data_IF_972827402484
#
_entry.id   IF_972827402484
#
_cell.length_a   1.000
_cell.length_b   1.000
_cell.length_c   1.000
_cell.angle_alpha   90.00
_cell.angle_beta   90.00
_cell.angle_gamma   90.00
#
_symmetry.space_group_name_H-M   'P 1'
#
loop_
_entity.id
_entity.type
_entity.pdbx_description
1 polymer ?
#
# COMPACT_ATOMS: atom_id res chain seq x y z
N UNK A 1 -2.68 -11.11 17.93
CA UNK A 1 -4.07 -10.86 17.79
C UNK A 1 -4.14 -9.65 16.20
N UNK A 2 -4.79 -10.36 15.33
CA UNK A 2 -4.89 -10.60 14.01
C UNK A 2 -5.50 -8.96 13.73
N UNK A 3 -5.03 -7.86 13.48
CA UNK A 3 -5.20 -6.38 13.32
C UNK A 3 -6.64 -6.97 11.91
N UNK A 4 -7.99 -7.16 12.79
CA UNK A 4 -8.64 -7.00 11.15
C UNK A 4 -8.81 -5.85 10.71
N UNK A 5 -8.67 -5.78 9.27
CA UNK A 5 -8.83 -4.66 8.21
C UNK A 5 -10.49 -4.75 8.51
N UNK A 6 -11.23 -3.51 9.16
CA UNK A 6 -12.28 -3.47 9.06
C UNK A 6 -12.72 -3.54 7.86
N UNK A 7 -13.53 -3.98 7.19
CA UNK A 7 -13.89 -4.35 5.50
C UNK A 7 -14.76 -2.79 5.42
N UNK A 8 -14.22 -2.01 5.56
CA UNK A 8 -14.85 -0.97 5.40
C UNK A 8 -15.73 -1.32 3.85
N UNK A 9 -17.09 -1.82 3.66
CA UNK A 9 -17.72 -1.56 2.07
C UNK A 9 -17.91 -0.54 1.41
N UNK A 10 -16.77 -0.61 0.35
CA UNK A 10 -16.79 0.74 -0.80
C UNK A 10 -18.21 1.46 -1.03
N UNK A 11 -18.40 2.87 -0.80
CA UNK A 11 -19.89 3.42 -1.34
C UNK A 11 -19.86 2.74 -2.57
N UNK A 12 -20.90 2.40 -3.23
CA UNK A 12 -21.37 2.18 -4.68
C UNK A 12 -21.62 4.02 -5.42
N UNK A 13 -21.57 3.73 -6.26
CA UNK A 13 -22.17 4.94 -7.05
C UNK A 13 -22.41 4.62 -8.45
N UNK A 14 -23.42 4.10 -9.16
CA UNK A 14 -22.98 4.09 -10.85
C UNK A 14 -24.07 5.34 -11.48
N UNK A 15 -23.27 5.93 -12.12
CA UNK A 15 -23.35 7.25 -12.88
C UNK A 15 -24.11 6.59 -14.28
N UNK A 16 -23.79 5.35 -15.05
CA UNK A 16 -24.58 4.78 -16.25
C UNK A 16 -26.13 5.34 -16.25
N UNK A 17 -27.17 5.37 -15.33
CA UNK A 17 -28.27 6.06 -15.67
C UNK A 17 -28.25 7.42 -15.41
N UNK A 18 -27.44 8.14 -14.73
CA UNK A 18 -27.44 9.84 -14.97
C UNK A 18 -27.18 10.23 -16.10
N UNK A 19 -26.38 9.42 -16.86
CA UNK A 19 -25.28 9.68 -18.28
C UNK A 19 -26.53 9.50 -19.08
N UNK A 20 -26.99 8.42 -19.57
CA UNK A 20 -28.19 8.01 -19.98
C UNK A 20 -29.36 9.19 -20.18
N UNK A 21 -29.11 10.00 -18.90
CA UNK A 21 -30.22 10.46 -19.16
C UNK A 21 -29.98 11.99 -19.57
N UNK A 22 -28.81 12.28 -19.60
CA UNK A 22 -27.91 13.83 -19.81
C UNK A 22 -27.73 14.11 -18.64
N UNK A 23 -27.90 13.87 -17.34
CA UNK A 23 -27.50 14.20 -16.45
C UNK A 23 -26.16 14.60 -15.94
N UNK A 24 -25.44 15.22 -15.40
CA UNK A 24 -24.15 15.47 -15.16
C UNK A 24 -24.13 14.62 -13.42
N UNK A 25 -22.87 13.46 -13.90
CA UNK A 25 -22.53 12.97 -12.34
C UNK A 25 -21.67 13.37 -11.99
N UNK A 26 -20.54 14.76 -12.02
CA UNK A 26 -19.39 15.00 -11.12
C UNK A 26 -20.62 15.53 -9.86
N UNK A 27 -21.59 16.12 -9.82
CA UNK A 27 -22.18 17.01 -8.72
C UNK A 27 -22.38 15.35 -7.38
N UNK A 28 -22.74 14.57 -8.01
CA UNK A 28 -23.73 13.52 -7.83
C UNK A 28 -22.24 12.40 -6.91
N UNK A 29 -21.10 12.40 -7.47
CA UNK A 29 -19.72 12.06 -6.97
C UNK A 29 -19.32 12.65 -6.16
N UNK A 30 -19.36 13.92 -6.02
CA UNK A 30 -19.08 15.15 -4.81
C UNK A 30 -19.60 14.77 -3.72
N UNK A 31 -20.88 14.69 -4.16
CA UNK A 31 -21.93 14.69 -3.09
C UNK A 31 -21.90 13.18 -1.84
N UNK A 32 -21.65 11.93 -2.98
CA UNK A 32 -21.35 10.87 -2.27
C UNK A 32 -19.76 10.78 -1.69
N UNK A 33 -18.56 11.56 -1.95
CA UNK A 33 -17.34 11.52 -1.52
C UNK A 33 -17.28 12.87 -0.16
N UNK A 34 -18.31 14.06 -0.29
CA UNK A 34 -18.73 14.35 1.14
C UNK A 34 -19.12 13.94 2.14
N UNK A 35 -20.11 12.35 1.20
CA UNK A 35 -20.79 11.71 2.61
C UNK A 35 -19.98 10.49 3.01
N UNK A 36 -19.23 9.98 2.78
CA UNK A 36 -17.79 9.04 3.13
C UNK A 36 -17.51 8.95 4.46
N UNK A 37 -17.61 8.37 4.99
CA UNK A 37 -16.87 7.97 6.27
C UNK A 37 -15.41 8.02 6.28
N UNK A 38 -14.98 8.45 7.12
CA UNK A 38 -13.30 8.62 6.79
C UNK A 38 -12.17 7.28 7.31
N UNK A 39 -12.07 7.23 6.11
CA UNK A 39 -11.21 5.93 5.61
C UNK A 39 -12.69 5.06 4.76
N UNK A 40 -13.19 5.66 3.95
CA UNK A 40 -14.11 4.83 3.33
C UNK A 40 -13.65 4.88 1.69
N UNK A 41 -13.81 3.64 0.98
CA UNK A 41 -13.88 4.22 -0.71
C UNK A 41 -14.71 4.35 -0.94
N UNK A 42 -14.83 5.24 -2.29
CA UNK A 42 -15.88 4.96 -3.70
C UNK A 42 -15.91 4.01 -4.29
N UNK A 43 -16.58 3.33 -4.99
CA UNK A 43 -16.54 2.67 -6.14
C UNK A 43 -17.28 3.06 -7.25
N UNK A 44 -16.80 4.31 -8.01
CA UNK A 44 -17.80 4.88 -9.34
C UNK A 44 -18.35 3.59 -10.36
N UNK A 45 -19.06 3.27 -10.68
CA UNK A 45 -19.49 2.86 -12.29
C UNK A 45 -19.55 3.78 -13.17
N UNK A 46 -18.84 3.91 -14.21
CA UNK A 46 -18.92 4.61 -15.67
C UNK A 46 -19.05 4.04 -16.99
N UNK A 47 -19.61 4.37 -17.47
CA UNK A 47 -19.96 4.21 -19.02
C UNK A 47 -18.86 4.10 -19.90
N UNK A 48 -17.67 4.82 -19.45
CA UNK A 48 -16.58 5.60 -19.72
C UNK A 48 -15.36 5.59 -18.51
N UNK A 49 -13.90 6.00 -19.16
CA UNK A 49 -13.09 5.80 -18.25
C UNK A 49 -13.08 7.72 -17.96
N UNK A 50 -13.36 8.10 -16.47
CA UNK A 50 -13.42 9.08 -16.31
C UNK A 50 -12.27 9.66 -15.67
N UNK A 51 -11.25 10.17 -17.04
CA UNK A 51 -10.11 10.83 -16.66
C UNK A 51 -9.80 12.03 -16.12
N UNK A 52 -11.19 12.63 -16.52
CA UNK A 52 -10.95 14.34 -15.67
C UNK A 52 -11.30 14.33 -14.49
N UNK A 53 -12.06 13.29 -13.76
CA UNK A 53 -12.01 13.07 -12.51
C UNK A 53 -11.20 12.53 -11.61
N UNK A 54 -10.04 11.85 -12.39
CA UNK A 54 -8.71 11.41 -11.66
C UNK A 54 -7.90 12.43 -11.23
N UNK A 55 -7.61 13.83 -11.85
CA UNK A 55 -7.13 14.84 -11.23
C UNK A 55 -7.67 15.32 -10.06
N UNK A 56 -9.01 15.55 -9.88
CA UNK A 56 -10.01 16.04 -8.94
C UNK A 56 -9.56 15.25 -7.88
N UNK A 57 -10.21 13.92 -8.02
CA UNK A 57 -9.68 13.35 -6.90
C UNK A 57 -8.18 13.05 -6.26
N UNK A 58 -7.42 13.00 -6.55
CA UNK A 58 -6.01 13.18 -6.33
C UNK A 58 -6.07 14.21 -5.77
N UNK A 59 -6.14 15.50 -5.84
CA UNK A 59 -6.60 16.93 -5.50
C UNK A 59 -7.23 16.89 -3.94
N UNK A 60 -8.04 16.17 -4.17
CA UNK A 60 -8.76 15.74 -2.77
C UNK A 60 -8.21 14.85 -1.59
N UNK A 61 -7.36 14.25 -2.16
CA UNK A 61 -6.51 13.06 -1.31
C UNK A 61 -7.36 11.61 -1.62
N UNK A 62 -7.87 11.45 -2.97
CA UNK A 62 -7.68 10.32 -2.80
C UNK A 62 -7.05 9.81 -4.30
N UNK A 63 -6.91 8.63 -4.61
CA UNK A 63 -6.31 7.53 -5.13
C UNK A 63 -6.99 7.22 -6.15
N UNK A 64 -6.78 6.07 -7.50
CA UNK A 64 -7.85 6.22 -8.22
C UNK A 64 -7.58 5.06 -9.09
N UNK A 65 -7.99 3.96 -8.67
CA UNK A 65 -7.97 2.76 -9.56
C UNK A 65 -8.98 2.40 -10.19
N UNK A 66 -8.98 2.55 -11.74
CA UNK A 66 -9.88 2.09 -12.76
C UNK A 66 -9.34 0.97 -14.05
N UNK A 67 -10.69 0.32 -13.59
CA UNK A 67 -10.82 -1.32 -14.55
C UNK A 67 -11.66 -1.14 -15.50
N UNK A 68 -11.72 -2.01 -16.22
CA UNK A 68 -12.78 -2.22 -17.21
C UNK A 68 -13.09 -3.51 -16.81
N UNK A 69 -14.69 -3.15 -16.78
CA UNK A 69 -15.73 -4.20 -16.29
C UNK A 69 -16.30 -5.24 -17.61
N UNK A 70 -16.01 -4.69 -18.84
CA UNK A 70 -16.70 -5.12 -20.42
C UNK A 70 -17.99 -4.17 -20.72
N UNK A 71 -18.19 -4.32 -21.42
CA UNK A 71 -19.24 -3.44 -22.26
C UNK A 71 -18.69 -2.48 -22.79
N UNK A 72 -17.76 -1.75 -22.51
CA UNK A 72 -17.35 -0.13 -22.61
C UNK A 72 -17.69 0.35 -21.19
N UNK A 73 -17.84 -0.23 -19.92
CA UNK A 73 -18.33 -0.10 -19.00
C UNK A 73 -16.85 -0.09 -18.04
N UNK A 74 -16.82 0.80 -17.19
CA UNK A 74 -15.43 1.29 -16.03
C UNK A 74 -15.93 1.14 -14.81
N UNK A 75 -15.08 0.78 -13.92
CA UNK A 75 -15.10 0.74 -12.38
C UNK A 75 -14.05 1.35 -12.26
N UNK A 76 -14.25 2.25 -11.19
CA UNK A 76 -13.37 3.31 -10.32
C UNK A 76 -13.16 3.33 -9.18
N UNK A 77 -12.31 2.70 -8.24
CA UNK A 77 -11.99 3.01 -7.04
C UNK A 77 -11.53 3.86 -6.38
N UNK A 78 -11.94 4.54 -5.73
CA UNK A 78 -11.19 5.44 -5.27
C UNK A 78 -10.81 5.71 -3.65
N UNK A 79 -9.85 5.33 -3.14
CA UNK A 79 -9.44 4.93 -2.35
C UNK A 79 -9.31 6.20 -1.29
N UNK A 80 -9.09 6.55 -0.29
CA UNK A 80 -8.68 7.39 0.53
C UNK A 80 -7.18 7.38 -0.07
N UNK A 81 -6.39 8.21 -0.05
CA UNK A 81 -4.97 8.61 0.31
C UNK A 81 -4.89 8.91 1.56
N UNK A 82 -4.84 8.27 2.77
CA UNK A 82 -4.76 8.30 3.93
C UNK A 82 -3.36 8.83 4.31
N UNK A 83 -2.55 9.72 4.15
CA UNK A 83 -1.49 10.28 4.19
C UNK A 83 -0.46 9.64 5.74
N UNK A 84 -1.83 8.46 6.52
CA UNK A 84 -1.34 8.06 7.43
C UNK A 84 -1.92 6.01 7.42
N UNK A 85 -1.70 6.02 5.65
CA UNK A 85 -1.52 4.55 5.55
C UNK A 85 -0.09 4.85 4.91
N UNK A 86 0.84 4.12 6.08
CA UNK A 86 2.34 3.73 5.04
C UNK A 86 2.05 3.32 3.52
N UNK A 87 2.80 3.98 2.44
CA UNK A 87 2.96 3.26 1.61
C UNK A 87 3.75 2.19 1.83
N UNK A 88 3.66 0.99 1.87
CA UNK A 88 3.77 -0.37 2.22
C UNK A 88 5.17 -0.53 0.39
N UNK A 89 6.23 -0.06 0.75
CA UNK A 89 7.28 0.20 -0.16
C UNK A 89 7.54 -1.49 -0.03
N UNK A 90 7.90 -2.15 -1.34
CA UNK A 90 8.02 -3.68 -1.62
C UNK A 90 9.27 -3.88 -2.96
N UNK A 91 9.87 -4.25 -2.32
CA UNK A 91 11.28 -4.98 -3.88
C UNK A 91 10.33 -5.38 -4.95
N UNK A 92 11.02 -4.88 -5.87
CA UNK A 92 10.13 -5.85 -7.03
C UNK A 92 9.81 -7.47 -7.31
N UNK A 93 11.13 -7.81 -6.18
CA UNK A 93 11.07 -9.40 -6.30
C UNK A 93 10.21 -9.61 -5.17
N UNK A 94 9.35 -8.98 -4.43
CA UNK A 94 8.74 -9.23 -3.89
C UNK A 94 7.38 -10.08 -4.10
N UNK A 95 7.08 -11.05 -4.24
CA UNK A 95 5.95 -11.28 -5.27
C UNK A 95 4.93 -10.95 -4.59
N UNK A 96 4.54 -11.92 -3.72
CA UNK A 96 2.88 -11.84 -2.60
C UNK A 96 3.28 -11.92 -0.74
N UNK A 97 3.54 -10.26 -0.81
CA UNK A 97 4.01 -9.94 0.44
C UNK A 97 2.91 -11.03 1.61
N UNK A 98 1.60 -10.76 1.21
CA UNK A 98 0.56 -11.30 1.87
C UNK A 98 0.39 -13.02 2.77
N UNK A 99 1.44 -13.55 1.75
CA UNK A 99 1.48 -15.15 2.13
C UNK A 99 3.00 -15.57 2.72
N UNK A 100 3.78 -14.44 3.47
CA UNK A 100 5.16 -14.90 4.35
C UNK A 100 4.56 -15.10 5.51
N UNK A 101 5.94 -15.84 6.15
CA UNK A 101 5.47 -16.61 7.39
C UNK A 101 5.21 -15.37 8.67
N UNK A 102 5.21 -15.27 9.48
CA UNK A 102 5.22 -14.94 10.80
C UNK A 102 6.79 -14.64 10.96
N UNK A 103 7.04 -13.41 11.37
CA UNK A 103 8.44 -13.16 11.64
C UNK A 103 9.04 -14.11 12.39
N UNK A 104 10.34 -14.36 11.86
CA UNK A 104 10.78 -15.67 13.20
C UNK A 104 11.77 -15.00 14.10
N UNK A 105 12.25 -13.58 13.69
CA UNK A 105 13.62 -12.63 14.37
C UNK A 105 12.85 -11.38 14.21
N UNK A 106 13.10 -10.55 15.21
CA UNK A 106 12.94 -9.21 15.66
C UNK A 106 14.00 -8.63 16.13
N UNK A 107 14.63 -7.50 15.31
CA UNK A 107 15.27 -6.57 15.87
C UNK A 107 15.04 -5.15 15.87
N UNK A 108 15.12 -4.60 16.70
CA UNK A 108 15.33 -3.13 17.16
C UNK A 108 16.58 -2.11 16.88
N UNK A 109 16.28 -1.46 15.98
CA UNK A 109 17.51 -0.98 15.43
C UNK A 109 16.83 0.59 15.82
N UNK A 110 15.92 0.92 16.19
CA UNK A 110 15.86 2.58 16.62
C UNK A 110 16.56 3.29 17.38
N UNK A 111 17.79 2.94 18.24
CA UNK A 111 18.67 3.61 19.13
C UNK A 111 19.62 3.49 18.41
N UNK A 112 19.90 2.54 16.70
CA UNK A 112 21.08 2.65 16.14
C UNK A 112 21.51 3.96 15.75
N UNK A 113 22.53 4.23 15.54
CA UNK A 113 23.18 5.29 14.77
C UNK A 113 23.35 4.59 13.00
N UNK A 114 23.30 5.26 12.06
CA UNK A 114 23.47 4.34 10.95
C UNK A 114 25.10 4.88 10.64
N UNK A 115 25.81 3.60 10.41
CA UNK A 115 25.36 2.59 9.52
C UNK A 115 25.61 1.22 10.00
N UNK A 116 24.94 1.09 11.73
CA UNK A 116 25.11 0.66 12.71
C UNK A 116 23.66 -0.68 12.19
N UNK A 117 22.75 0.09 12.29
CA UNK A 117 21.12 -0.87 11.90
C UNK A 117 21.40 -1.63 10.51
N UNK A 118 22.27 -1.20 9.52
CA UNK A 118 22.51 -1.85 8.13
C UNK A 118 22.82 -3.20 8.57
N UNK A 119 24.07 -3.09 8.70
CA UNK A 119 25.14 -4.23 9.06
C UNK A 119 24.29 -4.88 9.87
N UNK A 120 23.82 -4.71 11.14
CA UNK A 120 23.09 -5.67 11.87
C UNK A 120 22.21 -6.66 11.37
N UNK A 121 21.22 -5.67 10.75
CA UNK A 121 19.98 -6.56 9.85
C UNK A 121 21.06 -7.81 8.42
N UNK A 122 21.73 -7.12 8.00
CA UNK A 122 22.65 -8.38 6.86
C UNK A 122 23.36 -9.07 7.40
N UNK A 123 23.58 -8.89 9.11
CA UNK A 123 24.44 -10.10 9.65
C UNK A 123 23.36 -11.27 9.79
N UNK A 124 22.29 -10.82 10.03
CA UNK A 124 21.28 -11.79 11.22
C UNK A 124 20.34 -12.14 9.60
N UNK A 125 20.05 -11.37 8.46
CA UNK A 125 19.56 -12.50 7.40
C UNK A 125 20.76 -13.31 6.74
N UNK A 126 21.80 -13.73 6.64
CA UNK A 126 22.77 -13.86 6.26
C UNK A 126 22.99 -15.01 7.04
N UNK A 127 22.46 -15.53 8.44
CA UNK A 127 22.62 -16.63 9.74
C UNK A 127 20.91 -16.79 9.62
N UNK A 128 20.16 -16.18 9.32
CA UNK A 128 18.82 -17.05 8.57
C UNK A 128 18.65 -17.72 7.76
N UNK A 129 17.72 -18.79 7.71
CA UNK A 129 17.58 -19.89 6.64
C UNK A 129 16.63 -19.23 5.49
N UNK A 130 17.07 -19.90 4.46
CA UNK A 130 16.36 -19.60 3.28
C UNK A 130 14.57 -19.39 3.67
N UNK A 131 13.83 -18.56 2.82
CA UNK A 131 12.01 -18.84 3.56
C UNK A 131 12.11 -18.07 4.86
N UNK A 132 12.89 -17.69 5.81
CA UNK A 132 12.43 -16.97 7.11
C UNK A 132 12.35 -15.68 6.75
N UNK A 133 11.74 -14.81 7.78
CA UNK A 133 11.37 -13.51 7.94
C UNK A 133 11.44 -13.31 9.18
N UNK A 134 12.43 -12.10 9.01
CA UNK A 134 13.29 -10.73 9.72
C UNK A 134 12.46 -9.79 9.97
N UNK A 135 11.91 -9.44 11.05
CA UNK A 135 11.25 -8.09 11.42
C UNK A 135 12.38 -7.07 11.95
N UNK A 136 12.67 -5.77 11.30
CA UNK A 136 13.48 -4.80 11.78
C UNK A 136 12.70 -3.26 11.93
N UNK A 137 12.92 -2.92 13.09
CA UNK A 137 12.14 -0.95 13.33
C UNK A 137 13.85 -0.40 13.71
N UNK A 138 13.36 0.73 12.35
CA UNK A 138 14.33 1.33 12.41
C UNK A 138 14.01 3.24 12.65
N UNK A 139 14.67 3.69 13.05
CA UNK A 139 14.33 5.61 13.52
C UNK A 139 14.03 6.08 12.20
N UNK A 140 14.19 6.06 10.98
CA UNK A 140 14.75 5.99 9.71
C UNK A 140 14.15 5.12 8.48
N UNK A 141 14.03 5.77 7.25
CA UNK A 141 14.24 4.81 6.16
C UNK A 141 15.54 4.82 5.97
N UNK A 142 15.94 2.97 5.16
CA UNK A 142 16.88 3.24 5.45
C UNK A 142 17.36 2.58 3.56
N UNK A 143 17.58 3.99 3.12
CA UNK A 143 17.68 4.08 1.27
C UNK A 143 18.86 2.94 0.85
N UNK A 144 19.94 2.98 1.55
CA UNK A 144 21.48 2.15 1.35
C UNK A 144 20.92 0.27 1.30
N UNK A 145 19.95 0.00 2.43
CA UNK A 145 19.51 -0.86 2.99
C UNK A 145 19.00 -1.99 1.77
N UNK A 146 17.37 -1.53 1.11
CA UNK A 146 17.38 -1.59 -0.23
C UNK A 146 17.85 -2.49 -1.13
N UNK A 147 18.76 -1.60 -1.70
CA UNK A 147 19.25 -2.65 -2.74
C UNK A 147 20.64 -3.63 -2.72
N UNK A 148 21.12 -3.57 -1.24
CA UNK A 148 21.92 -4.49 -0.89
C UNK A 148 21.38 -6.09 -0.45
N UNK A 149 20.31 -5.92 -0.35
CA UNK A 149 19.25 -6.97 -0.36
C UNK A 149 18.56 -7.70 -1.03
N UNK A 150 18.29 -6.86 -1.89
CA UNK A 150 17.70 -7.24 -3.48
C UNK A 150 19.18 -7.72 -4.53
N UNK A 151 19.95 -7.17 -3.97
CA UNK A 151 21.96 -8.04 -4.44
C UNK A 151 21.75 -9.32 -4.34
N UNK A 152 21.57 -9.56 -2.42
CA UNK A 152 21.66 -10.53 -2.47
C UNK A 152 20.52 -11.83 -2.59
N UNK A 153 19.49 -11.28 -3.34
CA UNK A 153 18.50 -12.06 -3.47
C UNK A 153 17.17 -11.94 -3.03
N UNK A 154 17.64 -11.13 -1.44
CA UNK A 154 16.68 -11.36 -0.40
C UNK A 154 15.38 -10.28 -0.60
N UNK A 155 13.92 -10.58 -0.48
CA UNK A 155 12.91 -9.85 -0.57
C UNK A 155 12.49 -9.09 0.80
N UNK A 156 12.21 -8.01 0.67
CA UNK A 156 12.13 -6.96 1.20
C UNK A 156 10.14 -6.32 1.27
N UNK A 157 10.07 -5.95 2.72
CA UNK A 157 8.53 -4.99 2.58
C UNK A 157 8.99 -3.94 3.77
N UNK A 158 8.63 -2.52 3.58
CA UNK A 158 9.13 -2.30 4.49
C UNK A 158 8.54 -0.86 4.37
N UNK A 159 7.42 -0.18 5.65
CA UNK A 159 6.09 0.98 6.00
C UNK A 159 6.69 2.00 6.58
N UNK A 160 6.12 3.47 6.81
CA UNK A 160 6.37 3.81 8.22
C UNK A 160 5.48 3.20 8.96
N UNK A 161 5.61 3.51 10.63
CA UNK A 161 4.08 3.22 11.40
C UNK A 161 3.49 4.38 11.47
N UNK A 162 1.86 3.62 11.89
CA UNK A 162 0.79 5.03 11.74
C UNK A 162 1.21 6.72 12.51
N UNK A 163 2.93 6.32 13.29
CA UNK A 163 2.89 8.21 13.87
C UNK A 163 4.28 8.30 13.07
N UNK A 164 4.75 7.68 11.99
CA UNK A 164 5.11 8.30 10.70
C UNK A 164 6.95 8.45 10.86
N UNK A 165 7.07 7.95 12.48
CA UNK A 165 8.33 7.79 13.31
C UNK A 165 9.20 6.90 13.32
N UNK A 166 9.02 5.79 13.03
CA UNK A 166 9.35 4.47 12.95
C UNK A 166 9.16 3.64 11.59
N UNK A 167 10.10 3.50 10.99
CA UNK A 167 10.11 2.87 9.91
C UNK A 167 10.15 1.02 10.26
N UNK A 168 9.21 0.49 9.50
CA UNK A 168 9.19 -1.07 10.06
C UNK A 168 9.47 -1.63 8.44
N UNK A 169 10.67 -2.65 8.93
CA UNK A 169 10.86 -3.54 7.38
C UNK A 169 10.81 -5.05 7.97
N UNK A 170 10.03 -5.81 7.08
CA UNK A 170 9.79 -7.17 7.03
C UNK A 170 11.26 -7.53 5.95
N UNK A 171 11.88 -8.55 6.26
CA UNK A 171 12.87 -8.90 5.21
C UNK A 171 12.87 -10.95 5.46
N UNK A 172 12.64 -10.98 3.75
CA UNK A 172 12.61 -12.05 3.63
C UNK A 172 13.83 -12.77 3.26
N UNK A 173 14.44 -13.78 3.75
CA UNK A 173 15.53 -14.55 2.89
C UNK A 173 15.05 -15.21 2.00
N UNK A 174 15.41 -14.68 0.66
CA UNK A 174 15.53 -15.85 -0.71
C UNK A 174 16.81 -16.38 -1.02
N UNK A 175 16.43 -17.25 -1.36
CA UNK A 175 17.67 -18.28 -2.22
C UNK A 175 18.19 -17.07 -3.07
N UNK A 176 19.90 -16.87 -2.54
CA UNK A 176 21.14 -16.52 -2.96
C UNK A 176 20.86 -17.32 -4.43
N UNK A 177 21.09 -16.33 -5.42
CA UNK A 177 20.99 -16.74 -7.10
C UNK A 177 22.70 -16.91 -6.98
#
# INVERSE_FOLDING_TARGET
MTASQQQITPSELDVRPLLAKGQEPFQAIMTAVESLLPGQSLLLIAPFKPVPLFSVMEKKGFAANAEEIGGGDWQVLFSPIDSSSPVVQVSDNAGFPDIWPEPSNYIDCTDMLPPEPMVRILAEVEDMQVGEVLFALLHREPLFLFPELEKRGHQWVGNFDDTGKTYRIMIRVGEAG
#
